data_IF_399974342268
#
_entry.id   IF_399974342268
#
_cell.length_a   1.000
_cell.length_b   1.000
_cell.length_c   1.000
_cell.angle_alpha   90.00
_cell.angle_beta   90.00
_cell.angle_gamma   90.00
#
_symmetry.space_group_name_H-M   'P 1'
#
loop_
_entity.id
_entity.type
_entity.pdbx_description
1 polymer ?
#
# COMPACT_ATOMS: atom_id res chain seq x y z
N UNK A 1 -22.46 -3.27 -16.47
CA UNK A 1 -21.58 -4.14 -15.34
C UNK A 1 -22.58 -3.65 -14.17
N UNK A 2 -23.09 -5.15 -13.60
CA UNK A 2 -24.07 -4.73 -12.36
C UNK A 2 -23.20 -3.93 -11.15
N UNK A 3 -23.90 -3.12 -10.16
CA UNK A 3 -23.40 -2.15 -9.24
C UNK A 3 -22.98 -3.37 -8.08
N UNK A 4 -23.60 -4.48 -7.97
CA UNK A 4 -22.82 -5.50 -7.28
C UNK A 4 -21.51 -6.04 -7.27
N UNK A 5 -21.27 -6.55 -8.67
CA UNK A 5 -20.15 -6.54 -9.36
C UNK A 5 -18.90 -5.20 -9.29
N UNK A 6 -19.44 -4.30 -9.34
CA UNK A 6 -18.57 -3.12 -9.26
C UNK A 6 -18.04 -3.08 -8.17
N UNK A 7 -18.80 -2.87 -6.66
CA UNK A 7 -18.67 -3.01 -5.47
C UNK A 7 -18.00 -4.31 -4.86
N UNK A 8 -18.00 -5.55 -5.81
CA UNK A 8 -17.04 -6.59 -5.58
C UNK A 8 -15.81 -6.56 -6.37
N UNK A 9 -15.29 -6.02 -7.07
CA UNK A 9 -14.25 -5.56 -7.84
C UNK A 9 -13.47 -4.44 -6.56
N UNK A 10 -14.21 -3.13 -6.56
CA UNK A 10 -13.74 -2.51 -5.87
C UNK A 10 -12.92 -2.72 -4.40
N UNK A 11 -13.93 -3.84 -3.79
CA UNK A 11 -13.37 -4.25 -2.27
C UNK A 11 -12.21 -5.78 -2.67
N UNK A 12 -12.61 -6.03 -3.77
CA UNK A 12 -11.07 -7.06 -4.10
C UNK A 12 -9.60 -6.36 -4.17
N UNK A 13 -9.61 -5.33 -4.76
CA UNK A 13 -8.67 -4.39 -5.29
C UNK A 13 -8.64 -3.62 -4.02
N UNK A 14 -9.16 -3.06 -2.74
CA UNK A 14 -8.77 -2.33 -1.73
C UNK A 14 -7.98 -3.69 -0.89
N UNK A 15 -8.53 -5.08 -0.68
CA UNK A 15 -8.08 -6.05 -0.03
C UNK A 15 -6.27 -6.68 -0.79
N UNK A 16 -6.52 -6.39 -2.08
CA UNK A 16 -5.00 -6.34 -2.65
C UNK A 16 -4.18 -5.34 -2.56
N UNK A 17 -4.39 -4.48 -2.67
CA UNK A 17 -3.32 -3.37 -2.61
C UNK A 17 -2.89 -3.09 -1.02
N UNK A 18 -3.60 -3.39 0.08
CA UNK A 18 -3.66 -3.19 1.11
C UNK A 18 -2.59 -5.10 1.44
N UNK A 19 -2.66 -6.07 1.38
CA UNK A 19 -2.12 -7.42 0.90
C UNK A 19 -0.99 -7.06 0.41
N UNK A 20 -0.71 -6.31 -0.69
CA UNK A 20 0.68 -5.62 -1.81
C UNK A 20 1.51 -4.80 -0.36
N UNK A 21 0.94 -4.13 -0.13
CA UNK A 21 1.79 -3.22 0.96
C UNK A 21 1.67 -3.80 2.42
N UNK A 22 1.16 -4.67 3.28
CA UNK A 22 1.57 -5.99 4.10
C UNK A 22 2.30 -6.45 3.60
N UNK A 23 2.34 -6.76 2.89
CA UNK A 23 3.53 -7.69 2.42
C UNK A 23 5.16 -7.06 2.29
N UNK A 24 5.04 -6.38 1.38
CA UNK A 24 6.33 -5.81 1.74
C UNK A 24 6.41 -4.87 3.22
N UNK A 25 5.58 -4.59 3.40
CA UNK A 25 6.16 -3.86 5.03
C UNK A 25 6.63 -5.53 5.51
N UNK A 26 5.95 -6.56 6.03
CA UNK A 26 6.72 -7.32 6.50
C UNK A 26 7.83 -8.49 6.27
N UNK A 27 8.33 -7.84 5.07
CA UNK A 27 9.49 -7.98 4.45
C UNK A 27 10.65 -6.88 4.85
N UNK A 28 10.03 -6.05 5.19
CA UNK A 28 11.03 -5.14 6.02
C UNK A 28 11.97 -5.58 7.79
N UNK A 29 11.47 -6.41 8.22
CA UNK A 29 11.55 -6.87 9.69
C UNK A 29 11.14 -5.93 10.53
N UNK A 30 10.00 -5.08 10.56
CA UNK A 30 10.09 -3.87 11.46
C UNK A 30 8.26 -4.44 11.86
N UNK A 31 8.26 -5.71 11.59
CA UNK A 31 7.00 -6.35 12.01
C UNK A 31 7.55 -7.05 13.42
N UNK A 32 6.93 -6.89 14.81
CA UNK A 32 7.47 -7.08 15.85
C UNK A 32 6.83 -8.64 16.14
N UNK A 33 5.73 -8.95 15.58
CA UNK A 33 4.52 -9.68 15.93
C UNK A 33 4.56 -10.88 15.52
N UNK A 34 4.61 -10.81 14.19
CA UNK A 34 5.27 -12.13 13.39
C UNK A 34 7.17 -13.09 13.47
N UNK A 35 6.94 -13.68 13.81
CA UNK A 35 8.31 -14.35 13.14
C UNK A 35 8.43 -14.47 11.64
N UNK A 36 9.60 -14.09 11.46
CA UNK A 36 10.00 -13.92 9.73
C UNK A 36 8.58 -14.18 9.20
N UNK A 37 7.91 -14.16 8.17
CA UNK A 37 6.89 -15.02 7.28
C UNK A 37 7.93 -15.62 6.24
N UNK A 38 7.95 -16.39 5.92
CA UNK A 38 8.49 -16.85 4.40
C UNK A 38 8.36 -16.07 3.18
N UNK A 39 9.74 -15.56 3.03
CA UNK A 39 10.25 -14.66 2.14
C UNK A 39 9.38 -14.97 0.53
N UNK A 40 9.32 -16.49 0.55
CA UNK A 40 8.17 -16.87 -0.29
C UNK A 40 6.70 -16.74 -0.47
N UNK A 41 6.49 -16.84 0.65
CA UNK A 41 4.96 -16.53 1.02
C UNK A 41 4.86 -15.13 0.54
N UNK A 42 5.52 -13.92 1.00
CA UNK A 42 5.38 -12.73 0.57
C UNK A 42 5.06 -12.40 -0.79
N UNK A 43 6.38 -13.01 -1.31
CA UNK A 43 6.67 -13.09 -2.98
C UNK A 43 5.29 -13.18 -3.64
N UNK A 44 4.72 -14.32 -2.78
CA UNK A 44 3.48 -14.75 -4.17
C UNK A 44 2.31 -14.04 -3.68
N UNK A 45 2.58 -13.30 -2.70
CA UNK A 45 1.18 -12.51 -1.72
C UNK A 45 0.85 -11.28 -3.10
N UNK A 46 2.62 -10.67 -2.82
CA UNK A 46 2.87 -9.58 -4.07
C UNK A 46 2.41 -9.84 -5.60
N UNK A 47 2.76 -11.04 -5.88
CA UNK A 47 2.20 -11.60 -7.17
C UNK A 47 0.98 -11.49 -7.45
N UNK A 48 0.36 -12.17 -7.01
CA UNK A 48 -1.64 -12.29 -7.02
C UNK A 48 -1.55 -10.83 -6.44
N UNK A 49 -1.65 -10.18 -5.90
CA UNK A 49 -1.63 -8.79 -5.29
C UNK A 49 -1.74 -7.74 -6.46
N UNK A 50 -0.39 -7.98 -7.41
CA UNK A 50 -0.17 -7.35 -8.47
C UNK A 50 -0.96 -7.92 -9.64
N UNK A 51 -1.03 -8.86 -9.66
CA UNK A 51 -2.26 -9.63 -10.58
C UNK A 51 -3.48 -9.53 -10.89
N UNK A 52 -4.29 -9.65 -9.65
CA UNK A 52 -5.42 -8.50 -9.57
C UNK A 52 -5.33 -6.89 -9.64
N UNK A 53 -4.43 -6.38 -9.26
CA UNK A 53 -4.21 -4.98 -9.71
C UNK A 53 -4.35 -4.96 -10.90
N UNK A 54 -3.40 -5.85 -12.03
CA UNK A 54 -3.50 -5.77 -13.23
C UNK A 54 -4.50 -5.93 -14.41
N UNK A 55 -5.31 -6.71 -13.43
CA UNK A 55 -6.40 -7.58 -13.75
C UNK A 55 -7.44 -6.08 -14.05
N UNK A 56 -7.89 -5.59 -12.94
CA UNK A 56 -8.81 -4.29 -12.55
C UNK A 56 -8.27 -3.28 -13.57
N UNK A 57 -6.96 -2.89 -13.78
CA UNK A 57 -6.15 -2.09 -14.43
C UNK A 57 -6.90 -1.77 -15.99
N UNK A 58 -6.82 -3.00 -16.62
CA UNK A 58 -7.24 -3.30 -17.70
C UNK A 58 -8.78 -3.77 -18.31
N UNK A 59 -9.95 -3.56 -16.81
CA UNK A 59 -11.40 -3.41 -17.29
C UNK A 59 -11.76 -2.09 -16.32
N UNK A 60 -11.14 -1.52 -16.35
CA UNK A 60 -11.09 0.32 -15.91
C UNK A 60 -11.65 0.92 -17.27
N UNK A 61 -12.61 2.13 -16.94
CA UNK A 61 -12.49 3.14 -17.84
C UNK A 61 -11.34 3.71 -18.25
N UNK A 62 -10.82 3.73 -17.39
CA UNK A 62 -9.64 5.13 -17.65
C UNK A 62 -8.37 4.37 -18.75
N UNK A 63 -7.49 5.26 -19.09
CA UNK A 63 -6.54 4.35 -19.34
C UNK A 63 -5.89 3.76 -18.54
N UNK A 64 -5.36 2.26 -18.97
CA UNK A 64 -4.92 1.49 -18.18
C UNK A 64 -3.38 2.27 -17.61
N UNK A 65 -2.69 2.41 -18.00
CA UNK A 65 -1.17 3.15 -17.25
C UNK A 65 -1.64 4.05 -16.19
N UNK A 66 -2.69 5.05 -16.83
CA UNK A 66 -3.01 5.96 -15.36
C UNK A 66 -3.75 5.32 -14.22
N UNK A 67 -4.38 3.77 -14.66
CA UNK A 67 -5.59 3.22 -13.31
C UNK A 67 -4.22 2.23 -12.40
N UNK A 68 -3.02 1.87 -13.57
CA UNK A 68 -2.19 1.28 -12.65
C UNK A 68 -1.00 2.04 -11.58
N UNK A 69 -1.16 3.35 -12.42
CA UNK A 69 -0.15 4.13 -11.29
C UNK A 69 -0.98 4.20 -10.18
N UNK A 70 -2.32 4.79 -10.21
CA UNK A 70 -2.89 5.04 -9.51
C UNK A 70 -2.93 3.84 -8.42
N UNK A 71 -3.31 2.55 -8.60
CA UNK A 71 -3.45 1.43 -7.89
C UNK A 71 -1.92 0.78 -6.93
N UNK A 72 -1.02 1.25 -7.87
CA UNK A 72 0.47 1.35 -7.14
C UNK A 72 0.40 1.67 -6.35
N UNK A 73 0.32 3.94 -6.42
CA UNK A 73 0.47 4.27 -5.40
C UNK A 73 -0.16 4.03 -4.40
N UNK A 74 -1.70 3.37 -4.55
CA UNK A 74 -2.66 3.34 -3.71
C UNK A 74 -1.80 2.33 -2.43
N UNK A 75 -0.95 1.29 -3.10
CA UNK A 75 -0.45 0.15 -2.78
C UNK A 75 0.66 0.53 -1.60
N UNK A 76 1.74 1.19 -2.38
CA UNK A 76 2.64 2.38 -1.09
C UNK A 76 2.09 3.28 -0.20
N UNK A 77 0.52 3.98 -0.54
CA UNK A 77 0.25 4.59 0.41
C UNK A 77 0.00 3.69 1.92
N UNK A 78 -0.68 2.44 1.31
CA UNK A 78 -0.69 1.61 2.70
C UNK A 78 0.76 1.28 3.13
N UNK A 79 1.65 1.15 2.47
CA UNK A 79 3.11 0.81 2.75
C UNK A 79 3.59 1.50 4.30
N UNK A 80 3.17 3.06 3.52
CA UNK A 80 4.03 4.10 4.40
C UNK A 80 2.58 4.51 5.38
N UNK A 81 1.74 4.50 5.11
CA UNK A 81 1.14 4.08 6.37
C UNK A 81 1.45 3.24 7.63
N UNK A 82 1.28 1.76 7.33
CA UNK A 82 2.00 0.82 8.11
C UNK A 82 3.54 0.72 8.94
N UNK A 83 4.33 1.76 8.16
CA UNK A 83 5.64 1.88 8.72
C UNK A 83 5.06 2.92 9.56
N UNK A 84 4.08 4.25 9.49
CA UNK A 84 4.19 5.48 9.99
C UNK A 84 3.81 4.71 11.50
N UNK A 85 2.53 4.03 11.75
CA UNK A 85 1.83 3.42 12.81
C UNK A 85 2.84 2.81 13.60
N UNK A 86 3.93 1.49 12.87
CA UNK A 86 4.81 0.70 13.67
C UNK A 86 5.78 1.42 14.30
N UNK A 87 6.58 2.60 13.60
CA UNK A 87 7.70 3.64 14.22
C UNK A 87 6.10 3.91 15.11
N UNK A 88 5.67 4.83 15.38
CA UNK A 88 4.70 5.58 16.45
C UNK A 88 4.72 4.49 17.73
N UNK A 89 3.70 3.34 17.26
CA UNK A 89 4.11 2.61 18.47
C UNK A 89 5.39 2.06 18.63
N UNK A 90 6.71 1.80 17.83
CA UNK A 90 7.85 1.59 19.21
C UNK A 90 8.15 2.94 19.60
N UNK A 91 8.02 4.17 19.18
CA UNK A 91 8.26 5.21 20.04
C UNK A 91 7.64 5.37 21.43
N UNK A 92 6.34 4.67 21.96
CA UNK A 92 5.86 4.61 22.60
C UNK A 92 6.27 3.36 23.81
N UNK A 93 7.22 2.46 23.06
CA UNK A 93 7.92 1.13 23.48
C UNK A 93 8.91 1.47 24.22
N UNK A 94 9.90 2.08 23.46
CA UNK A 94 11.42 2.36 23.68
C UNK A 94 11.87 3.71 23.74
N UNK A 95 13.52 3.68 24.28
CA UNK A 95 14.04 5.04 24.64
C UNK A 95 14.53 5.93 23.73
N UNK A 96 14.76 5.27 22.73
CA UNK A 96 15.14 5.74 21.28
C UNK A 96 14.35 6.48 20.89
N UNK A 97 14.36 8.24 21.25
CA UNK A 97 13.03 8.61 20.89
C UNK A 97 13.43 9.27 19.39
N UNK A 98 14.47 10.09 19.49
CA UNK A 98 14.67 10.85 18.39
C UNK A 98 14.87 9.97 16.93
N UNK A 99 15.34 9.27 16.59
CA UNK A 99 15.25 8.61 15.39
C UNK A 99 13.99 8.22 14.88
N UNK A 100 13.52 7.22 15.86
CA UNK A 100 12.00 6.75 15.18
C UNK A 100 11.35 7.96 15.16
N UNK A 101 11.23 9.49 15.49
CA UNK A 101 10.28 10.05 15.32
C UNK A 101 10.15 10.73 13.95
N UNK A 102 12.07 10.87 13.39
CA UNK A 102 12.20 11.48 12.29
C UNK A 102 11.67 10.37 11.19
N UNK A 103 12.17 9.28 11.31
CA UNK A 103 11.70 7.65 10.52
C UNK A 103 10.05 7.95 10.32
N UNK A 104 8.97 8.41 11.36
CA UNK A 104 7.69 8.34 11.27
C UNK A 104 7.17 9.53 10.44
N UNK A 105 8.12 10.77 10.85
CA UNK A 105 7.49 12.11 10.23
C UNK A 105 7.99 11.89 8.64
N UNK A 106 9.07 11.53 7.86
CA UNK A 106 9.63 10.44 6.75
C UNK A 106 7.88 9.87 6.32
N UNK A 107 8.00 8.63 6.98
CA UNK A 107 7.15 7.82 6.19
C UNK A 107 5.59 8.64 6.18
N UNK A 108 5.01 9.59 7.09
CA UNK A 108 3.63 10.11 6.68
C UNK A 108 4.02 11.02 5.92
N UNK A 109 5.13 12.16 5.94
CA UNK A 109 5.08 12.80 4.60
C UNK A 109 5.13 12.31 3.44
N UNK A 110 5.53 10.73 3.41
CA UNK A 110 5.49 9.93 1.92
C UNK A 110 4.56 9.83 1.87
N UNK A 111 3.32 9.05 2.55
CA UNK A 111 2.21 8.98 2.40
C UNK A 111 1.52 9.56 1.99
N UNK A 112 1.48 11.13 2.53
CA UNK A 112 0.72 12.32 2.08
C UNK A 112 1.26 12.41 0.77
N UNK A 113 2.38 12.27 0.23
CA UNK A 113 3.21 13.00 -0.99
C UNK A 113 2.63 11.58 -1.92
N UNK A 114 2.51 10.31 -1.79
CA UNK A 114 1.97 9.12 -2.41
C UNK A 114 -0.08 9.96 -2.69
N UNK A 115 -0.12 10.13 -1.59
CA UNK A 115 -2.11 10.54 -1.65
C UNK A 115 -1.88 11.90 -2.54
N UNK A 116 -1.11 12.43 -2.63
CA UNK A 116 -1.91 14.16 -3.21
C UNK A 116 -1.20 13.81 -5.02
N UNK A 117 -0.11 12.79 -5.02
CA UNK A 117 -0.04 12.53 -6.69
C UNK A 117 -0.82 11.42 -7.16
N UNK A 118 -1.41 10.70 -6.30
CA UNK A 118 -2.45 9.58 -7.03
C UNK A 118 -4.20 10.09 -7.39
N UNK A 119 -3.80 11.68 -6.63
CA UNK A 119 -4.85 12.58 -6.57
C UNK A 119 -4.95 13.20 -7.61
N UNK A 120 -3.79 14.02 -8.12
CA UNK A 120 -3.13 14.80 -8.59
C UNK A 120 -4.31 15.41 -10.40
N UNK A 121 -3.91 16.24 -11.01
CA UNK A 121 -5.06 16.34 -11.60
C UNK A 121 -4.25 15.90 -13.40
N UNK A 122 -3.46 15.38 -12.78
CA UNK A 122 -2.67 14.29 -13.68
C UNK A 122 -2.55 13.20 -13.98
N UNK A 123 -2.77 12.50 -13.03
CA UNK A 123 -3.40 11.09 -13.06
C UNK A 123 -5.14 11.19 -12.98
N UNK A 124 -5.61 12.41 -12.79
CA UNK A 124 -7.42 12.67 -12.76
C UNK A 124 -7.50 13.24 -13.94
N UNK A 125 -6.81 13.39 -15.20
CA UNK A 125 -7.09 14.07 -16.18
C UNK A 125 -8.09 12.78 -17.19
N UNK A 126 -9.11 13.32 -17.66
CA UNK A 126 -9.70 12.40 -18.73
C UNK A 126 -8.78 12.34 -19.56
#
# INVERSE_FOLDING_TARGET
>A
MNEYFRLFLALLLHISCFATGFSIFNMTGLNPKNPEPSMWSQLLFIVIGLGVIVYISTKSEEPFKRTLVKLLLQSLEWLFLLLSLTLVGKLFSDKTLSFNWFLAAVAVATTMATHKLKNSKWLNAT
#
